data_IF_386767080027
#
_entry.id   IF_386767080027
#
_cell.length_a   1.000
_cell.length_b   1.000
_cell.length_c   1.000
_cell.angle_alpha   90.00
_cell.angle_beta   90.00
_cell.angle_gamma   90.00
#
_symmetry.space_group_name_H-M   'P 1'
#
loop_
_entity.id
_entity.type
_entity.pdbx_description
1 polymer ?
#
# COMPACT_ATOMS: atom_id res chain seq x y z
N UNK A 1 -15.87 3.30 21.95
CA UNK A 1 -15.45 4.36 20.88
C UNK A 1 -14.89 3.09 19.51
N UNK A 2 -15.69 3.46 18.37
CA UNK A 2 -14.99 2.94 17.40
C UNK A 2 -12.94 2.81 17.04
N UNK A 3 -12.76 2.63 16.72
CA UNK A 3 -11.58 2.19 16.39
C UNK A 3 -11.01 3.01 15.30
N UNK A 4 -9.43 3.13 14.98
CA UNK A 4 -8.96 3.48 14.12
C UNK A 4 -8.27 1.96 12.88
N UNK A 5 -8.64 1.57 12.33
CA UNK A 5 -8.36 0.91 11.22
C UNK A 5 -6.89 1.32 10.45
N UNK A 6 -6.27 0.32 10.36
CA UNK A 6 -4.78 0.57 9.62
C UNK A 6 -5.10 -0.26 8.20
N UNK A 7 -5.15 -0.01 7.01
CA UNK A 7 -4.47 -0.14 5.59
C UNK A 7 -3.33 0.16 5.27
N UNK A 8 -2.81 -0.65 4.37
CA UNK A 8 -1.83 -0.39 3.64
C UNK A 8 -2.28 -1.35 2.03
N UNK A 9 -1.19 -1.27 1.03
CA UNK A 9 -1.18 -2.10 -0.09
C UNK A 9 -0.37 -3.60 -0.04
N UNK A 10 -0.37 -3.72 -1.66
CA UNK A 10 0.34 -4.97 -1.80
C UNK A 10 1.97 -4.96 -1.41
N UNK A 11 2.26 -4.00 -1.96
CA UNK A 11 3.83 -3.23 -1.87
C UNK A 11 4.46 -2.98 -0.73
N UNK A 12 3.70 -2.82 0.17
CA UNK A 12 4.40 -3.04 1.59
C UNK A 12 4.94 -4.14 2.25
N UNK A 13 4.90 -4.72 1.40
CA UNK A 13 5.64 -6.84 1.96
C UNK A 13 5.66 -7.18 3.16
N UNK A 14 4.64 -7.04 3.93
CA UNK A 14 4.34 -7.37 5.20
C UNK A 14 4.00 -9.27 4.70
N UNK A 15 4.75 -9.83 6.19
CA UNK A 15 4.41 -11.47 6.05
C UNK A 15 2.75 -11.58 6.24
N UNK A 16 1.86 -12.44 6.28
CA UNK A 16 1.06 -12.83 6.59
C UNK A 16 0.45 -13.17 7.90
N UNK A 17 1.70 -13.52 8.40
CA UNK A 17 1.66 -13.37 10.27
C UNK A 17 1.62 -11.91 10.77
N UNK A 18 2.19 -11.02 10.03
CA UNK A 18 1.79 -9.52 10.81
C UNK A 18 0.65 -8.78 10.11
N UNK A 19 0.29 -8.87 9.01
CA UNK A 19 -1.24 -8.91 8.61
C UNK A 19 -2.30 -9.64 9.51
N UNK A 20 -2.42 -10.29 9.65
CA UNK A 20 -2.80 -11.18 10.39
C UNK A 20 -3.11 -10.82 12.21
N UNK A 21 -1.94 -10.68 13.04
CA UNK A 21 -1.34 -10.12 14.30
C UNK A 21 -2.28 -9.26 13.86
N UNK A 22 -2.06 -7.80 13.42
CA UNK A 22 -2.43 -6.58 13.45
C UNK A 22 -3.83 -6.12 13.09
N UNK A 23 -4.33 -7.55 12.62
CA UNK A 23 -6.16 -7.14 11.94
C UNK A 23 -5.84 -6.28 10.71
N UNK A 24 -4.78 -6.40 9.73
CA UNK A 24 -4.84 -5.31 8.71
C UNK A 24 -5.67 -5.64 7.17
N UNK A 25 -5.86 -4.70 6.92
CA UNK A 25 -6.35 -4.41 5.36
C UNK A 25 -4.76 -4.29 4.14
N UNK A 26 -5.23 -4.96 3.36
CA UNK A 26 -4.35 -5.04 2.11
C UNK A 26 -4.98 -4.68 1.10
N UNK A 27 -4.86 -3.83 0.28
CA UNK A 27 -5.10 -3.30 -1.22
C UNK A 27 -4.43 -3.89 -1.93
N UNK A 28 -4.61 -5.05 -2.96
CA UNK A 28 -4.09 -5.82 -3.93
C UNK A 28 -3.61 -4.47 -5.05
N UNK A 29 -2.41 -4.29 -5.03
CA UNK A 29 -2.27 -3.47 -6.52
C UNK A 29 -2.41 -4.66 -7.84
N UNK A 30 -2.74 -4.08 -9.13
CA UNK A 30 -2.69 -5.01 -10.07
C UNK A 30 -1.79 -5.22 -10.59
N UNK A 31 -1.07 -6.32 -11.57
CA UNK A 31 -0.72 -6.63 -12.21
C UNK A 31 -1.02 -7.33 -13.85
N UNK A 32 -0.46 -6.69 -14.79
CA UNK A 32 -0.98 -6.55 -16.10
C UNK A 32 0.02 -7.71 -17.27
N UNK A 33 -0.59 -8.96 -17.17
CA UNK A 33 0.53 -9.46 -18.60
C UNK A 33 -0.32 -10.04 -19.80
N UNK A 34 0.10 -9.80 -21.12
CA UNK A 34 -0.58 -9.55 -21.95
C UNK A 34 -1.87 -8.77 -22.07
N UNK A 35 -3.07 -10.11 -21.85
CA UNK A 35 -3.96 -9.50 -21.71
C UNK A 35 -5.14 -10.09 -20.62
N UNK A 36 -4.09 -10.55 -19.45
CA UNK A 36 -4.26 -10.77 -18.54
C UNK A 36 -4.59 -10.03 -17.16
N UNK A 37 -4.98 -9.79 -16.29
CA UNK A 37 -5.11 -9.01 -15.17
C UNK A 37 -5.00 -9.81 -13.88
N UNK A 38 -4.39 -9.89 -12.69
CA UNK A 38 -3.97 -10.40 -11.55
C UNK A 38 -4.24 -8.93 -10.55
N UNK A 39 -4.83 -9.48 -8.96
CA UNK A 39 -4.44 -9.19 -8.05
C UNK A 39 -3.25 -9.54 -7.45
N UNK A 40 -1.97 -8.81 -7.28
CA UNK A 40 -1.15 -9.10 -6.28
C UNK A 40 -1.06 -9.71 -5.43
N UNK A 41 -1.03 -10.50 -4.68
CA UNK A 41 -0.94 -11.50 -3.15
C UNK A 41 -2.40 -12.00 -3.31
N UNK A 42 -3.17 -12.21 -4.43
CA UNK A 42 -4.17 -12.74 -4.39
C UNK A 42 -4.21 -13.84 -5.74
N UNK A 43 -4.20 -13.20 -6.64
CA UNK A 43 -4.19 -13.81 -8.25
C UNK A 43 -2.93 -14.59 -8.23
N UNK A 44 -1.63 -13.63 -8.21
CA UNK A 44 -0.66 -13.92 -8.59
C UNK A 44 0.31 -13.37 -7.34
N UNK A 45 1.79 -14.35 -6.95
CA UNK A 45 2.61 -14.27 -6.26
C UNK A 45 3.80 -14.33 -7.26
N UNK A 46 4.94 -13.65 -6.30
CA UNK A 46 5.85 -13.44 -7.46
C UNK A 46 7.11 -14.72 -8.11
N UNK A 47 6.50 -15.82 -7.47
CA UNK A 47 6.99 -16.95 -8.26
C UNK A 47 6.53 -17.18 -9.79
N UNK A 48 4.92 -17.22 -9.35
CA UNK A 48 4.47 -17.00 -10.55
C UNK A 48 4.30 -16.10 -12.19
N UNK A 49 4.89 -14.52 -10.92
CA UNK A 49 5.02 -13.45 -11.81
C UNK A 49 6.20 -13.80 -12.63
N UNK A 50 7.50 -14.65 -11.86
CA UNK A 50 8.89 -14.80 -12.33
C UNK A 50 8.81 -15.74 -13.74
N UNK A 51 7.94 -16.68 -13.55
CA UNK A 51 7.65 -18.16 -14.36
C UNK A 51 6.99 -17.59 -15.83
N UNK A 52 5.99 -16.22 -15.42
CA UNK A 52 5.26 -16.03 -16.96
C UNK A 52 6.24 -15.22 -17.70
N UNK A 53 7.02 -14.49 -16.66
CA UNK A 53 8.59 -13.54 -17.61
C UNK A 53 9.15 -14.22 -18.47
N UNK A 54 9.72 -15.42 -17.58
CA UNK A 54 10.58 -16.65 -18.73
C UNK A 54 10.05 -17.52 -19.39
N UNK A 55 8.46 -17.71 -19.33
CA UNK A 55 7.57 -18.57 -20.82
C UNK A 55 7.69 -17.38 -21.49
N UNK A 56 7.28 -16.14 -21.32
CA UNK A 56 6.80 -15.05 -22.49
C UNK A 56 7.85 -14.23 -23.27
N UNK A 57 8.55 -14.18 -22.29
CA UNK A 57 10.02 -13.13 -22.40
C UNK A 57 9.69 -11.46 -22.41
N UNK A 58 8.20 -11.62 -21.59
CA UNK A 58 7.16 -10.21 -21.67
C UNK A 58 7.70 -9.48 -20.12
N UNK A 59 8.02 -8.68 -20.05
CA UNK A 59 7.48 -7.61 -18.49
C UNK A 59 6.15 -7.41 -18.42
N UNK A 60 5.82 -7.62 -16.76
CA UNK A 60 4.35 -7.42 -16.89
C UNK A 60 4.44 -5.66 -16.88
N UNK A 61 3.17 -5.11 -16.86
CA UNK A 61 2.59 -3.76 -16.69
C UNK A 61 1.91 -3.89 -14.80
N UNK A 62 2.24 -2.33 -14.08
CA UNK A 62 2.08 -2.47 -12.97
C UNK A 62 0.30 -1.03 -13.30
N UNK A 63 -0.46 -1.95 -12.61
CA UNK A 63 -1.37 -0.32 -12.10
C UNK A 63 -2.35 -0.40 -10.60
N UNK A 64 -2.27 0.83 -9.81
CA UNK A 64 -2.87 1.55 -8.84
C UNK A 64 -4.15 0.76 -8.96
N UNK A 65 -4.78 0.48 -7.82
CA UNK A 65 -6.22 -0.14 -7.21
C UNK A 65 -7.18 1.00 -8.07
N UNK A 66 -8.37 0.80 -8.36
CA UNK A 66 -9.08 1.74 -9.18
C UNK A 66 -9.79 2.51 -7.26
N UNK A 67 -10.58 3.76 -8.04
CA UNK A 67 -11.29 4.56 -6.91
C UNK A 67 -12.12 3.80 -6.24
N UNK A 68 -12.85 2.91 -6.93
CA UNK A 68 -13.81 1.65 -6.25
C UNK A 68 -13.29 1.06 -5.42
N UNK A 69 -12.64 0.17 -5.99
CA UNK A 69 -11.63 -0.59 -5.03
C UNK A 69 -11.65 0.14 -3.52
N UNK A 70 -10.63 1.25 -3.43
CA UNK A 70 -10.58 2.04 -2.47
C UNK A 70 -12.17 2.54 -1.44
N UNK A 71 -12.76 2.57 -2.32
CA UNK A 71 -14.09 3.32 -1.67
C UNK A 71 -14.86 1.77 -0.89
N UNK A 72 -14.81 0.75 -1.45
CA UNK A 72 -15.35 -0.26 -1.16
C UNK A 72 -14.74 -0.83 0.31
N UNK A 73 -13.06 -1.41 0.44
CA UNK A 73 -12.54 -1.06 1.30
C UNK A 73 -12.49 -0.21 2.49
N UNK A 74 -12.85 1.11 2.40
CA UNK A 74 -12.83 2.02 3.44
C UNK A 74 -14.27 2.48 3.85
N UNK A 75 -15.31 1.75 3.50
CA UNK A 75 -16.47 1.76 3.27
C UNK A 75 -16.29 0.09 4.25
N UNK A 76 -16.08 -0.66 4.01
CA UNK A 76 -15.78 -1.90 4.67
C UNK A 76 -15.48 -1.49 6.78
N UNK A 77 -14.42 -0.91 6.71
CA UNK A 77 -13.85 -0.31 7.62
C UNK A 77 -14.51 0.53 8.60
N UNK A 78 -15.05 1.78 7.91
CA UNK A 78 -15.46 2.75 8.63
C UNK A 78 -17.23 2.19 8.81
N UNK A 79 -17.93 1.17 8.16
CA UNK A 79 -19.52 1.08 8.32
C UNK A 79 -19.45 0.84 9.90
N UNK A 80 -19.01 0.86 10.96
CA UNK A 80 -19.37 0.55 12.36
C UNK A 80 -19.02 2.19 12.96
N UNK A 81 -19.16 3.48 11.97
CA UNK A 81 -18.79 4.41 12.80
C UNK A 81 -16.96 4.79 12.89
N UNK A 82 -16.33 3.72 12.41
CA UNK A 82 -14.48 3.88 12.99
C UNK A 82 -14.10 4.56 11.86
N UNK A 83 -12.35 5.56 12.18
CA UNK A 83 -11.85 6.11 11.30
C UNK A 83 -11.00 5.02 10.42
N UNK A 84 -10.49 5.16 9.77
CA UNK A 84 -9.50 4.48 8.72
C UNK A 84 -7.92 5.49 8.26
N UNK A 85 -6.98 4.65 8.34
CA UNK A 85 -5.73 5.34 8.43
C UNK A 85 -5.04 4.16 6.91
N UNK A 86 -5.07 4.86 5.80
CA UNK A 86 -4.63 4.20 4.65
C UNK A 86 -2.96 4.76 4.72
N UNK A 87 -1.81 3.80 4.64
CA UNK A 87 -0.69 4.26 4.57
C UNK A 87 0.06 3.03 2.95
N UNK A 88 0.15 3.98 2.13
CA UNK A 88 0.65 3.17 1.13
C UNK A 88 1.98 3.58 0.54
N UNK A 89 2.20 3.12 -0.94
CA UNK A 89 3.45 3.24 -1.78
C UNK A 89 3.59 4.60 -1.88
N UNK A 90 4.93 5.37 -2.26
CA UNK A 90 5.44 6.17 -2.44
C UNK A 90 4.57 7.41 -3.44
N UNK A 91 3.96 7.87 -3.34
CA UNK A 91 3.60 9.21 -4.55
C UNK A 91 4.63 9.14 -5.96
N UNK A 92 5.57 9.35 -5.58
CA UNK A 92 6.75 9.37 -6.67
C UNK A 92 7.21 7.68 -7.60
N UNK A 93 6.26 6.73 -6.97
CA UNK A 93 6.24 4.92 -7.98
C UNK A 93 5.37 4.81 -8.36
N UNK A 94 3.68 4.95 -7.62
CA UNK A 94 2.35 5.02 -7.82
C UNK A 94 1.33 6.60 -7.82
N UNK A 95 0.09 6.45 -8.41
CA UNK A 95 -0.63 7.07 -8.49
C UNK A 95 -1.57 6.31 -7.17
N UNK A 96 -1.11 5.41 -6.28
CA UNK A 96 -2.29 4.48 -5.72
C UNK A 96 -2.32 5.75 -4.62
N UNK A 97 -2.21 6.12 -4.03
CA UNK A 97 -2.04 7.49 -2.73
C UNK A 97 -2.81 8.61 -3.50
N UNK A 98 -2.67 8.93 -4.37
CA UNK A 98 -3.90 9.65 -5.46
C UNK A 98 -5.13 9.42 -5.53
N UNK A 99 -5.57 8.40 -5.71
CA UNK A 99 -6.47 7.16 -5.97
C UNK A 99 -7.25 6.99 -4.63
N UNK A 100 -6.59 6.66 -3.96
CA UNK A 100 -6.95 6.07 -2.39
C UNK A 100 -7.16 7.58 -1.69
N UNK A 101 -6.41 9.13 -2.25
CA UNK A 101 -6.70 10.68 -1.11
C UNK A 101 -8.53 11.19 -1.98
N UNK A 102 -8.54 10.41 -3.60
CA UNK A 102 -9.57 10.71 -3.96
C UNK A 102 -10.63 10.10 -3.32
N UNK A 103 -10.95 8.96 -3.51
CA UNK A 103 -11.34 7.76 -2.64
C UNK A 103 -12.11 8.61 -1.34
N UNK A 104 -11.19 8.66 -0.49
CA UNK A 104 -11.26 8.96 0.97
C UNK A 104 -12.47 10.20 1.10
N UNK A 105 -12.22 11.44 0.05
CA UNK A 105 -12.91 12.74 -0.36
C UNK A 105 -14.34 12.39 -0.28
N UNK A 106 -14.86 11.42 -0.35
CA UNK A 106 -16.11 10.71 -0.48
C UNK A 106 -16.89 10.60 0.84
N UNK A 107 -16.26 10.15 2.11
CA UNK A 107 -16.27 10.16 3.07
C UNK A 107 -16.39 11.29 4.08
N UNK A 108 -17.12 11.40 4.88
CA UNK A 108 -17.17 12.30 6.29
C UNK A 108 -15.85 12.35 6.68
N UNK A 109 -15.56 14.23 6.59
CA UNK A 109 -14.54 14.69 7.16
C UNK A 109 -13.46 14.00 8.20
N UNK A 110 -12.23 13.83 8.15
CA UNK A 110 -11.39 13.05 9.06
C UNK A 110 -12.03 11.57 9.46
N UNK A 111 -12.90 10.62 8.34
CA UNK A 111 -13.52 9.71 8.58
C UNK A 111 -11.88 8.48 8.08
N UNK A 112 -11.63 8.40 6.83
CA UNK A 112 -10.76 8.03 6.10
C UNK A 112 -9.56 9.45 6.17
N UNK A 113 -8.36 9.42 6.93
CA UNK A 113 -6.90 9.28 6.20
C UNK A 113 -5.75 8.48 5.55
N UNK A 114 -5.21 9.53 4.80
CA UNK A 114 -4.48 9.00 3.81
C UNK A 114 -2.82 9.49 3.85
N UNK A 115 -1.96 8.78 3.90
CA UNK A 115 -0.61 9.04 4.22
C UNK A 115 0.52 8.17 3.21
N UNK A 116 0.99 9.36 2.87
CA UNK A 116 2.10 8.79 1.78
C UNK A 116 3.43 8.59 2.62
N UNK A 117 3.78 7.45 2.71
CA UNK A 117 4.90 6.80 2.98
C UNK A 117 6.20 7.27 2.39
N UNK A 118 6.12 7.92 1.77
CA UNK A 118 7.35 8.12 0.96
C UNK A 118 8.40 7.21 0.52
N UNK A 119 8.13 6.33 0.88
CA UNK A 119 8.29 4.70 0.82
C UNK A 119 7.92 3.52 -0.70
N UNK A 120 8.93 2.29 -0.55
CA UNK A 120 8.49 1.58 -1.52
C UNK A 120 8.55 0.00 -0.02
N UNK A 121 8.28 -1.18 -0.12
CA UNK A 121 8.41 -2.27 0.46
C UNK A 121 8.40 -2.20 1.77
N UNK A 122 9.44 -2.91 2.40
CA UNK A 122 9.17 -2.80 4.01
C UNK A 122 9.63 -1.52 4.32
N UNK A 123 9.98 -0.63 4.02
CA UNK A 123 10.22 0.75 4.09
C UNK A 123 8.71 1.29 4.75
N UNK A 124 7.67 1.07 3.60
CA UNK A 124 6.17 1.43 4.00
C UNK A 124 5.86 0.35 5.46
N UNK A 125 6.43 -1.18 5.28
CA UNK A 125 5.39 -1.66 6.49
C UNK A 125 6.07 -1.79 7.99
N UNK A 126 7.42 -1.06 8.15
CA UNK A 126 7.97 -0.14 9.21
C UNK A 126 6.84 1.34 9.63
N UNK A 127 6.54 1.78 8.84
CA UNK A 127 5.41 2.96 9.04
C UNK A 127 3.65 2.68 9.14
N UNK A 128 3.80 1.68 8.63
CA UNK A 128 1.91 0.82 9.28
C UNK A 128 2.15 -0.16 10.23
N UNK A 129 3.51 -0.76 10.98
CA UNK A 129 3.51 -1.26 12.23
C UNK A 129 3.86 -0.50 13.15
N UNK A 130 4.55 0.63 12.72
CA UNK A 130 4.39 1.68 14.08
C UNK A 130 3.07 2.22 14.39
N UNK A 131 2.23 2.81 12.77
CA UNK A 131 0.82 3.37 13.24
C UNK A 131 0.17 1.89 14.17
N UNK A 132 -0.07 1.06 14.03
CA UNK A 132 -0.39 -0.14 14.77
C UNK A 132 -0.32 0.06 16.15
N UNK A 133 1.28 0.12 16.35
CA UNK A 133 1.72 0.38 17.81
C UNK A 133 0.93 1.36 18.58
N UNK A 134 1.12 2.66 18.01
CA UNK A 134 0.44 4.00 18.30
C UNK A 134 -1.15 3.74 18.49
N UNK A 135 -1.82 2.80 17.54
CA UNK A 135 -3.53 2.95 17.53
C UNK A 135 -3.82 2.14 18.79
N UNK A 136 -2.70 0.99 19.20
CA UNK A 136 -3.07 -0.46 20.42
C UNK A 136 -2.70 0.68 21.92
N UNK A 137 -1.98 1.96 21.89
CA UNK A 137 -1.56 2.72 22.35
C UNK A 137 -2.67 3.84 22.81
N UNK A 138 -3.95 3.85 22.12
CA UNK A 138 -5.39 4.60 22.04
C UNK A 138 -4.75 5.64 21.71
N UNK A 139 -3.85 6.20 21.12
CA UNK A 139 -3.63 7.81 20.20
C UNK A 139 -4.69 7.77 19.24
N UNK A 140 -5.11 9.11 19.26
CA UNK A 140 -6.13 9.37 18.39
C UNK A 140 -5.31 9.70 16.74
N UNK A 141 -6.07 9.90 15.90
CA UNK A 141 -5.89 10.02 14.34
C UNK A 141 -4.53 11.28 14.14
N UNK A 142 -5.23 11.81 14.87
CA UNK A 142 -4.14 13.54 14.57
C UNK A 142 -2.32 13.30 15.39
N UNK A 143 -2.94 12.47 16.61
CA UNK A 143 -1.87 12.27 16.83
C UNK A 143 -0.53 10.93 16.61
N UNK A 144 -0.89 10.31 15.60
CA UNK A 144 -0.63 8.89 14.81
C UNK A 144 -0.20 9.77 13.39
N UNK A 145 -0.50 10.44 12.75
CA UNK A 145 -0.59 11.05 11.71
C UNK A 145 1.14 12.27 11.94
N UNK A 146 1.11 12.92 13.26
CA UNK A 146 2.12 14.05 13.24
C UNK A 146 3.15 12.84 13.91
N UNK A 147 2.99 11.59 14.62
CA UNK A 147 3.82 10.53 14.79
C UNK A 147 4.52 10.43 13.08
N UNK A 148 3.73 9.89 12.32
CA UNK A 148 3.96 8.93 10.99
C UNK A 148 4.84 10.32 10.56
N UNK A 149 4.64 11.42 10.49
CA UNK A 149 5.08 12.61 9.56
C UNK A 149 6.80 12.94 10.41
N UNK A 150 6.73 12.91 11.99
CA UNK A 150 8.29 12.96 12.03
C UNK A 150 8.92 11.57 12.06
N UNK A 151 8.51 10.49 12.05
CA UNK A 151 8.87 9.30 11.76
C UNK A 151 9.19 8.81 9.92
N UNK A 152 8.35 9.22 8.91
CA UNK A 152 8.77 9.62 7.70
C UNK A 152 10.37 9.61 7.51
N UNK A 153 11.24 10.88 7.71
CA UNK A 153 12.10 10.93 7.46
C UNK A 153 13.36 10.08 7.84
N UNK A 154 13.60 9.28 8.43
CA UNK A 154 13.80 8.16 9.35
C UNK A 154 13.91 7.26 8.71
N UNK A 155 12.97 6.73 7.71
CA UNK A 155 12.62 5.63 7.03
C UNK A 155 13.96 5.53 5.60
N UNK A 156 14.27 4.46 5.63
CA UNK A 156 15.09 4.58 4.32
C UNK A 156 14.82 2.75 3.84
N UNK A 157 14.72 3.16 2.66
CA UNK A 157 15.16 1.52 1.81
C UNK A 157 15.77 1.85 0.87
N UNK A 158 16.62 0.59 0.80
CA UNK A 158 17.82 0.26 -0.33
C UNK A 158 17.90 -1.10 -0.60
N UNK A 159 18.09 -1.32 -1.66
CA UNK A 159 18.00 -2.29 -2.52
C UNK A 159 19.31 -2.14 -3.28
N UNK A 160 19.62 -3.65 -4.13
CA UNK A 160 20.81 -3.65 -5.08
C UNK A 160 20.00 -4.84 -6.02
N UNK A 161 19.93 -4.27 -7.22
CA UNK A 161 19.40 -4.65 -8.49
C UNK A 161 20.25 -5.57 -9.19
N UNK A 162 19.94 -6.51 -9.69
CA UNK A 162 20.66 -7.50 -10.27
C UNK A 162 20.48 -7.40 -11.82
N UNK A 163 19.17 -6.99 -12.03
CA UNK A 163 18.89 -6.41 -13.81
C UNK A 163 18.44 -4.91 -13.88
N UNK A 164 18.78 -4.02 -14.39
CA UNK A 164 18.48 -2.79 -14.16
C UNK A 164 17.24 -2.75 -15.65
N UNK A 165 17.28 -3.31 -16.44
CA UNK A 165 16.18 -3.61 -17.51
C UNK A 165 14.38 -3.45 -17.28
N UNK A 166 14.24 -4.33 -16.10
CA UNK A 166 12.96 -4.05 -14.97
C UNK A 166 12.57 -2.83 -14.87
N UNK A 167 13.49 -1.52 -14.44
CA UNK A 167 13.28 0.11 -13.93
C UNK A 167 12.98 0.55 -15.29
N UNK A 168 14.28 0.21 -15.73
CA UNK A 168 13.93 1.06 -17.08
C UNK A 168 13.25 0.94 -18.05
N UNK A 169 12.24 -0.68 -18.47
CA UNK A 169 11.24 -0.46 -18.75
C UNK A 169 10.00 -0.14 -17.58
N UNK A 170 10.30 -0.06 -16.81
CA UNK A 170 9.10 0.20 -15.83
C UNK A 170 8.92 1.87 -15.36
N UNK A 171 9.74 2.28 -16.48
CA UNK A 171 9.57 3.97 -15.96
C UNK A 171 10.72 4.69 -14.49
N UNK A 172 10.68 3.98 -13.43
CA UNK A 172 11.11 3.81 -12.43
C UNK A 172 12.24 4.66 -12.15
N UNK A 173 13.22 3.69 -13.55
CA UNK A 173 14.81 4.42 -13.34
C UNK A 173 14.39 5.39 -14.47
N UNK A 174 15.48 6.78 -14.88
CA UNK A 174 15.91 7.35 -15.84
C UNK A 174 17.34 7.82 -15.83
N UNK A 175 18.09 6.97 -16.50
CA UNK A 175 19.82 7.17 -17.02
C UNK A 175 20.05 6.64 -18.12
#
# INVERSE_FOLDING_TARGET
MAGISIITDSTADLSRELTARYGLTVVPLTVIFGQDTYNDGIDIDTQRLFELVEENGKLPKTSSPSPEVFRSVFGQVTSGGGQALYIGISSKFSSSVQIAALAASTFPEGQVRVFDSANLSTGIANLVLYACDLVSQGKQMDEILAALEAARPKVRTSFKIDQLDYMHMGGRCTG
#
